data_IF_648821235911
#
_entry.id   IF_648821235911
#
_cell.length_a   1.000
_cell.length_b   1.000
_cell.length_c   1.000
_cell.angle_alpha   90.00
_cell.angle_beta   90.00
_cell.angle_gamma   90.00
#
_symmetry.space_group_name_H-M   'P 1'
#
loop_
_entity.id
_entity.type
_entity.pdbx_description
1 polymer ?
#
# COMPACT_ATOMS: atom_id res chain seq x y z
N UNK A 1 -29.51 11.67 22.92
CA UNK A 1 -28.07 10.74 22.64
C UNK A 1 -29.02 9.60 21.49
N UNK A 2 -28.73 9.50 19.98
CA UNK A 2 -29.35 8.36 19.76
C UNK A 2 -28.43 7.47 19.76
N UNK A 3 -29.71 5.85 19.91
CA UNK A 3 -28.95 4.85 20.14
C UNK A 3 -28.31 4.36 19.00
N UNK A 4 -27.87 4.91 17.91
CA UNK A 4 -27.22 4.09 16.61
C UNK A 4 -26.24 5.27 16.20
N UNK A 5 -25.28 6.00 16.97
CA UNK A 5 -23.89 6.60 16.61
C UNK A 5 -23.20 5.66 16.34
N UNK A 6 -22.31 5.75 15.23
CA UNK A 6 -21.27 4.67 14.67
C UNK A 6 -19.87 5.15 14.69
N UNK A 7 -19.41 4.36 15.05
CA UNK A 7 -17.87 4.77 15.23
C UNK A 7 -16.47 4.19 13.61
N UNK A 8 -16.05 4.94 12.81
CA UNK A 8 -15.58 4.42 11.71
C UNK A 8 -14.28 4.52 12.17
N UNK A 9 -13.15 3.45 11.93
CA UNK A 9 -11.86 4.23 12.08
C UNK A 9 -10.68 4.24 10.83
N UNK A 10 -10.69 4.72 10.21
CA UNK A 10 -9.62 5.69 9.05
C UNK A 10 -8.50 5.92 9.06
N UNK A 11 -7.58 5.12 8.00
CA UNK A 11 -6.41 5.67 7.78
C UNK A 11 -6.15 6.34 6.76
N UNK A 12 -5.74 7.55 7.60
CA UNK A 12 -4.99 9.32 6.92
C UNK A 12 -3.97 9.01 5.88
N UNK A 13 -2.66 8.17 6.25
CA UNK A 13 -1.97 8.09 5.73
C UNK A 13 -2.19 7.22 4.15
N UNK A 14 -3.01 6.38 3.94
CA UNK A 14 -3.74 5.92 2.91
C UNK A 14 -5.23 6.67 2.38
N UNK A 15 -4.88 8.31 2.64
CA UNK A 15 -5.94 9.15 1.62
C UNK A 15 -7.59 9.24 2.98
N UNK A 16 -7.65 8.10 3.69
CA UNK A 16 -8.93 8.21 4.03
C UNK A 16 -9.26 7.22 4.28
N UNK A 17 -8.92 5.78 3.89
CA UNK A 17 -9.15 4.58 3.78
C UNK A 17 -10.54 3.75 4.92
N UNK A 18 -11.46 3.68 4.98
CA UNK A 18 -11.69 3.14 6.05
C UNK A 18 -11.43 1.35 6.21
N UNK A 19 -11.24 1.18 7.63
CA UNK A 19 -10.67 0.39 8.02
C UNK A 19 -11.76 -0.62 9.09
N UNK A 20 -12.85 0.20 9.25
CA UNK A 20 -13.25 -0.70 10.45
C UNK A 20 -14.64 0.52 10.96
N UNK A 21 -15.94 -0.34 10.85
CA UNK A 21 -17.24 0.20 11.78
C UNK A 21 -17.62 -0.52 13.02
N UNK A 22 -17.58 0.68 13.98
CA UNK A 22 -18.09 -0.33 15.20
C UNK A 22 -19.26 0.68 15.70
N UNK A 23 -20.11 -0.37 16.50
CA UNK A 23 -21.43 0.68 17.28
C UNK A 23 -20.60 1.39 18.30
N UNK A 24 -20.87 2.46 18.53
CA UNK A 24 -20.85 3.73 19.73
C UNK A 24 -21.28 3.04 21.15
N UNK A 25 -20.83 2.90 22.33
CA UNK A 25 -21.52 2.11 23.28
C UNK A 25 -21.03 3.21 24.39
N UNK A 26 -21.88 4.22 24.28
CA UNK A 26 -21.84 5.00 25.41
C UNK A 26 -21.81 6.70 25.41
N UNK A 27 -21.26 7.57 26.17
CA UNK A 27 -21.12 8.96 26.07
C UNK A 27 -19.85 9.06 25.03
N UNK A 28 -19.92 9.67 23.80
CA UNK A 28 -19.35 10.23 22.67
C UNK A 28 -18.77 11.65 22.65
N UNK A 29 -18.17 12.03 22.30
CA UNK A 29 -17.65 13.01 21.50
C UNK A 29 -18.45 13.75 20.78
N UNK A 30 -19.23 15.28 20.26
CA UNK A 30 -19.47 15.09 19.05
C UNK A 30 -19.23 14.97 17.95
N UNK A 31 -20.28 14.75 16.41
CA UNK A 31 -19.29 14.05 15.26
C UNK A 31 -17.92 14.73 15.12
N UNK A 32 -17.30 14.26 14.57
CA UNK A 32 -15.41 14.42 14.52
C UNK A 32 -14.66 13.53 14.61
N UNK A 33 -13.50 13.98 13.89
CA UNK A 33 -12.41 12.84 13.36
C UNK A 33 -11.29 13.29 15.23
N UNK A 34 -10.90 12.24 15.35
CA UNK A 34 -10.02 12.35 16.67
C UNK A 34 -8.82 10.91 16.10
N UNK A 35 -7.69 11.90 16.42
CA UNK A 35 -6.14 11.07 15.70
C UNK A 35 -5.50 9.95 17.01
N UNK A 36 -5.96 9.00 16.43
CA UNK A 36 -4.94 7.92 17.20
C UNK A 36 -3.36 7.98 17.19
N UNK A 37 -3.17 7.42 18.20
CA UNK A 37 -1.60 7.21 18.47
C UNK A 37 -0.91 6.48 17.15
N UNK A 38 -0.87 6.30 15.95
CA UNK A 38 -0.62 5.31 14.87
C UNK A 38 -1.02 6.02 13.34
N UNK A 39 -1.64 7.29 13.03
CA UNK A 39 -1.43 8.30 12.24
C UNK A 39 -2.94 7.44 11.47
N UNK A 40 -3.70 6.97 12.46
CA UNK A 40 -5.26 6.16 12.49
C UNK A 40 -6.35 7.24 13.28
N UNK A 41 -7.36 7.40 12.77
CA UNK A 41 -8.55 8.49 12.63
C UNK A 41 -9.37 7.38 13.07
N UNK A 42 -10.22 7.84 14.17
CA UNK A 42 -11.38 7.63 14.62
C UNK A 42 -12.64 8.61 14.56
N UNK A 43 -13.74 8.49 13.64
CA UNK A 43 -14.34 9.46 13.29
C UNK A 43 -15.99 8.61 13.63
N UNK A 44 -16.36 10.07 14.28
CA UNK A 44 -17.78 9.58 15.43
C UNK A 44 -18.64 10.47 14.31
N UNK A 45 -19.26 9.74 13.47
CA UNK A 45 -20.72 9.85 12.39
C UNK A 45 -21.81 9.76 13.03
N UNK A 46 -23.12 10.24 13.10
CA UNK A 46 -24.59 10.14 13.32
C UNK A 46 -24.94 9.18 12.25
N UNK A 47 -25.57 8.26 12.32
CA UNK A 47 -26.47 7.40 11.42
C UNK A 47 -27.32 7.79 10.35
N UNK A 48 -27.48 9.11 10.52
CA UNK A 48 -28.29 9.65 9.17
C UNK A 48 -27.46 10.22 8.38
N UNK A 49 -25.86 10.47 8.59
CA UNK A 49 -24.70 11.09 7.90
C UNK A 49 -24.32 9.75 6.85
N UNK A 50 -24.73 8.25 7.53
CA UNK A 50 -24.25 7.30 6.80
C UNK A 50 -24.68 7.40 5.44
N UNK A 51 -24.05 6.43 4.41
CA UNK A 51 -24.46 6.41 3.02
C UNK A 51 -25.42 4.97 3.57
N UNK A 52 -26.96 4.81 2.56
CA UNK A 52 -28.07 3.70 2.90
C UNK A 52 -27.10 2.53 2.58
N UNK A 53 -26.15 1.98 1.92
CA UNK A 53 -24.92 1.40 1.72
C UNK A 53 -24.20 0.90 2.66
N UNK A 54 -23.92 1.54 3.62
CA UNK A 54 -23.32 1.09 5.08
C UNK A 54 -24.11 0.10 5.39
N UNK A 55 -24.91 0.78 5.79
CA UNK A 55 -26.69 -0.43 6.38
C UNK A 55 -26.72 -1.63 6.02
N UNK A 56 -26.56 -1.78 5.50
CA UNK A 56 -27.07 -3.04 4.14
C UNK A 56 -25.89 -3.87 4.04
N UNK A 57 -24.72 -3.33 3.31
CA UNK A 57 -23.54 -4.24 3.34
C UNK A 57 -21.76 -4.02 3.30
N UNK A 58 -21.51 -4.26 4.79
CA UNK A 58 -20.42 -3.66 5.77
C UNK A 58 -19.54 -3.81 5.06
N UNK A 59 -19.19 -5.11 3.63
CA UNK A 59 -18.07 -5.34 3.41
C UNK A 59 -17.85 -4.47 2.16
N UNK A 60 -19.37 -4.45 1.43
CA UNK A 60 -19.61 -3.66 0.04
C UNK A 60 -18.92 -1.61 0.40
N UNK A 61 -19.45 -1.74 1.45
CA UNK A 61 -19.14 -0.34 1.83
C UNK A 61 -17.46 0.41 2.32
N UNK A 62 -17.04 -0.81 3.15
CA UNK A 62 -15.35 -0.78 3.63
C UNK A 62 -14.47 -0.57 2.33
N UNK A 63 -15.12 -1.42 1.82
CA UNK A 63 -14.35 -1.41 0.05
C UNK A 63 -13.99 -0.41 -1.08
N UNK A 64 -15.52 0.04 -1.10
CA UNK A 64 -15.61 1.13 -1.93
C UNK A 64 -16.15 2.63 -1.71
N UNK A 65 -16.40 3.10 0.01
CA UNK A 65 -16.09 4.28 0.34
C UNK A 65 -14.79 4.59 1.08
N UNK A 66 -14.72 5.84 0.76
CA UNK A 66 -13.42 6.61 1.56
C UNK A 66 -14.09 7.49 2.30
N UNK A 67 -13.58 8.03 3.66
CA UNK A 67 -13.93 9.19 4.03
C UNK A 67 -12.79 10.40 4.30
N UNK A 68 -13.51 11.62 3.52
CA UNK A 68 -12.68 12.78 3.27
C UNK A 68 -12.80 13.58 4.51
N UNK A 69 -11.36 13.69 5.37
CA UNK A 69 -11.27 14.55 6.24
C UNK A 69 -11.26 15.95 6.48
N UNK A 70 -11.38 16.47 4.89
CA UNK A 70 -11.56 17.92 4.54
C UNK A 70 -13.34 18.16 4.88
N UNK A 71 -13.48 17.85 3.97
CA UNK A 71 -15.25 18.28 3.53
C UNK A 71 -15.88 17.15 4.68
N UNK A 72 -15.23 16.48 5.11
CA UNK A 72 -15.93 15.35 6.68
C UNK A 72 -16.93 14.43 5.75
N UNK A 73 -17.26 14.16 4.30
CA UNK A 73 -18.23 13.35 3.95
C UNK A 73 -17.31 11.85 3.43
N UNK A 74 -18.71 11.00 3.31
CA UNK A 74 -17.77 9.63 2.73
C UNK A 74 -17.93 10.11 0.95
N UNK A 75 -17.18 9.61 0.35
CA UNK A 75 -16.84 9.79 -0.77
C UNK A 75 -16.87 8.35 -1.52
N UNK A 76 -18.18 7.61 -2.30
CA UNK A 76 -18.04 6.29 -3.13
C UNK A 76 -16.72 6.75 -3.97
N UNK A 77 -15.70 5.46 -4.55
CA UNK A 77 -14.90 5.60 -5.28
C UNK A 77 -15.51 4.73 -6.61
N UNK A 78 -15.83 5.01 -7.43
CA UNK A 78 -15.96 4.43 -8.53
C UNK A 78 -14.99 3.63 -9.55
N UNK A 79 -14.12 3.52 -9.11
CA UNK A 79 -13.03 2.49 -9.83
C UNK A 79 -12.49 1.59 -8.71
N UNK A 80 -12.01 0.32 -9.03
CA UNK A 80 -11.45 -0.54 -8.36
C UNK A 80 -9.82 0.15 -7.99
N UNK A 81 -9.43 -0.47 -6.90
CA UNK A 81 -7.71 -0.53 -6.64
C UNK A 81 -7.00 -0.65 -7.73
N UNK A 82 -6.38 0.09 -8.11
CA UNK A 82 -5.67 -0.60 -9.16
C UNK A 82 -4.27 -1.42 -8.93
N UNK A 83 -3.83 -1.51 -7.75
CA UNK A 83 -2.74 -1.99 -7.46
C UNK A 83 -2.87 -1.24 -5.83
N UNK A 84 -1.96 -2.46 -4.94
CA UNK A 84 -1.59 -2.43 -3.56
C UNK A 84 -0.85 -0.87 -2.98
N UNK A 85 -0.24 -0.46 -4.31
CA UNK A 85 0.46 0.79 -4.10
C UNK A 85 -0.13 1.93 -4.02
N UNK A 86 -1.57 1.89 -4.98
CA UNK A 86 -2.39 3.07 -4.97
C UNK A 86 -3.44 3.26 -3.85
N UNK A 87 -3.20 4.25 -3.59
CA UNK A 87 -3.69 5.46 -2.52
C UNK A 87 -4.72 6.69 -2.95
N UNK A 88 -5.95 6.30 -2.73
CA UNK A 88 -7.06 7.17 -3.60
C UNK A 88 -6.82 8.48 -2.46
N UNK A 89 -7.72 9.85 -3.67
CA UNK A 89 -8.03 11.14 -2.84
C UNK A 89 -9.31 11.00 -2.61
N UNK A 90 -9.84 11.33 -1.84
CA UNK A 90 -10.95 11.96 -1.79
C UNK A 90 -11.68 12.75 -2.44
N UNK A 91 -11.15 14.15 -1.88
CA UNK A 91 -11.08 15.07 -2.25
C UNK A 91 -11.01 15.41 -3.89
N UNK A 92 -9.98 14.82 -4.21
CA UNK A 92 -9.30 14.92 -5.52
C UNK A 92 -10.31 14.19 -6.62
N UNK A 93 -10.82 12.79 -6.06
CA UNK A 93 -11.12 11.82 -6.35
C UNK A 93 -10.69 10.95 -7.41
N UNK A 94 -8.91 10.84 -7.26
CA UNK A 94 -8.33 10.38 -8.32
C UNK A 94 -7.11 9.49 -7.25
N UNK A 95 -6.81 8.35 -8.04
CA UNK A 95 -5.65 7.20 -7.60
C UNK A 95 -4.22 8.17 -7.75
N UNK A 96 -3.71 7.89 -6.93
CA UNK A 96 -2.23 8.56 -6.62
C UNK A 96 -1.37 6.98 -6.36
N UNK A 97 -0.15 7.20 -6.26
CA UNK A 97 0.88 5.73 -6.22
C UNK A 97 2.12 6.42 -5.18
N UNK A 98 1.79 5.84 -3.80
CA UNK A 98 3.24 5.92 -3.38
C UNK A 98 4.60 5.21 -3.73
N UNK A 99 5.46 5.84 -4.57
CA UNK A 99 6.74 5.44 -5.41
C UNK A 99 7.45 4.59 -4.15
N UNK A 100 7.56 5.51 -2.78
CA UNK A 100 8.40 5.08 -1.90
C UNK A 100 8.07 3.74 -1.72
N UNK A 101 6.75 3.14 -1.09
CA UNK A 101 6.84 2.16 -1.00
C UNK A 101 6.94 0.76 -2.41
N UNK A 102 6.66 1.58 -3.44
CA UNK A 102 6.91 0.62 -4.54
C UNK A 102 8.73 0.66 -4.66
N UNK A 103 9.09 1.91 -4.25
CA UNK A 103 11.16 1.04 -4.36
C UNK A 103 11.22 0.95 -2.96
N UNK A 104 10.53 0.38 -2.02
CA UNK A 104 11.03 -0.46 -0.90
C UNK A 104 11.21 -1.71 -1.50
N UNK A 105 9.89 -2.71 -2.33
CA UNK A 105 9.72 -3.86 -1.98
C UNK A 105 10.39 -4.43 -3.32
N UNK A 106 11.04 -3.15 -4.44
CA UNK A 106 11.54 -3.12 -5.64
C UNK A 106 12.96 -3.64 -4.72
N UNK A 107 13.53 -2.43 -3.67
CA UNK A 107 14.48 -3.29 -3.04
C UNK A 107 14.88 -4.33 -2.28
N UNK A 108 13.35 -4.76 -1.55
CA UNK A 108 13.58 -6.30 -1.10
C UNK A 108 13.82 -7.00 -1.92
N UNK A 109 12.93 -7.59 -2.51
CA UNK A 109 13.19 -8.34 -3.88
C UNK A 109 14.73 -8.47 -4.66
N UNK A 110 15.08 -7.56 -4.72
CA UNK A 110 16.37 -7.11 -5.36
C UNK A 110 17.31 -8.13 -4.34
N UNK A 111 17.31 -7.61 -3.05
CA UNK A 111 18.31 -7.73 -1.67
C UNK A 111 17.82 -9.40 -2.20
N UNK A 112 16.81 -10.18 -1.82
CA UNK A 112 16.79 -11.16 -1.89
C UNK A 112 17.67 -12.09 -2.75
N UNK A 113 17.55 -11.73 -4.06
CA UNK A 113 17.94 -12.35 -5.94
C UNK A 113 19.47 -11.57 -5.36
N UNK A 114 19.71 -10.71 -4.64
CA UNK A 114 21.44 -11.08 -4.50
C UNK A 114 21.88 -12.13 -3.00
N UNK A 115 21.21 -12.04 -2.45
CA UNK A 115 21.39 -13.05 -1.22
C UNK A 115 21.52 -14.86 -1.75
N UNK A 116 20.67 -15.15 -2.81
CA UNK A 116 20.53 -16.47 -3.45
C UNK A 116 21.87 -16.37 -4.06
N UNK A 117 22.34 -15.51 -4.95
CA UNK A 117 23.47 -15.53 -5.42
C UNK A 117 24.86 -14.94 -4.80
N UNK A 118 24.84 -14.45 -3.48
CA UNK A 118 25.94 -14.64 -2.63
C UNK A 118 27.20 -15.46 -2.40
N UNK A 119 26.88 -16.58 -2.26
CA UNK A 119 27.93 -17.79 -2.84
C UNK A 119 28.90 -17.76 -3.93
N UNK A 120 27.99 -17.16 -5.14
CA UNK A 120 29.09 -17.16 -6.64
C UNK A 120 30.50 -16.07 -6.25
N UNK A 121 30.26 -15.31 -5.09
CA UNK A 121 31.50 -14.66 -4.64
C UNK A 121 32.74 -14.79 -3.75
N UNK A 122 32.16 -16.29 -3.50
CA UNK A 122 33.37 -17.04 -2.68
C UNK A 122 34.80 -17.47 -3.14
N UNK A 123 35.74 -17.35 -2.82
CA UNK A 123 36.81 -17.68 -3.75
C UNK A 123 37.17 -18.78 -3.79
N UNK A 124 36.45 -19.93 -2.96
CA UNK A 124 36.58 -21.66 -3.36
C UNK A 124 35.88 -22.21 -4.12
N UNK A 125 35.45 -21.25 -4.74
CA UNK A 125 34.04 -21.82 -5.51
C UNK A 125 34.88 -22.43 -7.19
N UNK A 126 34.07 -23.54 -7.42
CA UNK A 126 34.56 -24.08 -8.65
C UNK A 126 33.71 -23.84 -9.90
N UNK A 127 33.26 -22.46 -10.17
CA UNK A 127 32.44 -21.88 -11.12
C UNK A 127 33.83 -21.92 -12.26
N UNK A 128 33.44 -22.29 -13.67
CA UNK A 128 34.16 -21.78 -14.70
C UNK A 128 33.86 -20.03 -15.02
N UNK A 129 34.64 -19.78 -15.76
CA UNK A 129 35.73 -18.31 -15.73
C UNK A 129 33.89 -17.39 -16.76
N UNK A 130 33.16 -18.05 -17.36
CA UNK A 130 32.01 -17.86 -18.00
C UNK A 130 31.10 -17.34 -16.87
N UNK A 131 31.03 -18.90 -16.27
CA UNK A 131 30.17 -18.41 -14.83
C UNK A 131 30.13 -17.50 -13.62
N UNK A 132 31.38 -16.91 -14.01
CA UNK A 132 31.74 -16.00 -13.26
C UNK A 132 31.81 -14.69 -13.55
N UNK A 133 31.90 -14.76 -14.82
CA UNK A 133 31.87 -13.51 -15.37
C UNK A 133 29.80 -13.08 -15.41
N UNK A 134 29.18 -14.19 -15.80
CA UNK A 134 27.39 -14.08 -16.01
C UNK A 134 26.93 -13.57 -14.25
N UNK A 135 27.71 -14.56 -13.20
CA UNK A 135 27.48 -14.01 -12.08
C UNK A 135 27.35 -12.65 -11.69
N UNK A 136 28.52 -11.97 -12.06
CA UNK A 136 28.80 -10.66 -11.59
C UNK A 136 28.70 -9.72 -12.86
N UNK A 137 27.60 -10.03 -13.90
CA UNK A 137 27.05 -9.04 -15.05
C UNK A 137 25.43 -8.99 -14.23
N UNK A 138 24.81 -9.98 -14.06
CA UNK A 138 23.67 -10.65 -13.04
C UNK A 138 23.78 -9.38 -11.75
N UNK A 139 24.68 -9.71 -10.95
CA UNK A 139 24.75 -8.95 -9.78
C UNK A 139 24.85 -7.64 -9.92
N UNK A 140 25.47 -6.95 -10.61
CA UNK A 140 25.28 -5.38 -11.56
C UNK A 140 24.26 -5.16 -11.87
N UNK A 141 23.30 -6.17 -12.69
CA UNK A 141 22.39 -5.37 -13.40
C UNK A 141 21.36 -5.51 -11.88
N UNK A 142 21.47 -6.37 -10.78
CA UNK A 142 20.66 -6.35 -9.98
C UNK A 142 20.70 -4.95 -9.17
N UNK A 143 21.86 -4.71 -8.86
CA UNK A 143 22.24 -3.53 -8.31
C UNK A 143 21.90 -2.04 -8.56
N UNK A 144 21.74 -2.13 -9.91
CA UNK A 144 21.80 -1.17 -10.98
C UNK A 144 20.14 -0.61 -11.29
N UNK A 145 19.02 -1.77 -10.90
CA UNK A 145 17.52 -2.10 -10.85
C UNK A 145 17.24 -0.89 -10.85
N UNK A 146 17.22 -0.15 -9.66
CA UNK A 146 16.75 1.37 -9.30
C UNK A 146 17.23 2.63 -10.11
N UNK A 147 18.36 2.76 -11.01
CA UNK A 147 18.81 3.82 -11.44
C UNK A 147 17.65 4.17 -12.12
N UNK A 148 17.33 5.36 -12.59
CA UNK A 148 16.78 6.11 -13.69
C UNK A 148 15.34 5.47 -13.60
N UNK A 149 14.23 4.95 -12.56
CA UNK A 149 13.44 4.29 -12.71
C UNK A 149 12.34 5.63 -12.02
N UNK A 150 12.94 6.69 -11.67
CA UNK A 150 11.45 7.75 -11.62
C UNK A 150 10.86 7.38 -10.52
N UNK A 151 9.71 7.57 -10.83
CA UNK A 151 8.33 7.20 -9.81
C UNK A 151 7.49 6.30 -10.52
N UNK A 152 7.88 4.53 -9.58
CA UNK A 152 7.55 3.29 -10.25
C UNK A 152 6.01 3.67 -9.50
N UNK A 153 5.30 2.61 -10.62
CA UNK A 153 3.34 2.70 -9.86
C UNK A 153 3.61 0.87 -9.36
N UNK A 154 4.54 0.65 -9.62
CA UNK A 154 4.26 -0.94 -9.22
C UNK A 154 5.58 -1.26 -9.11
N UNK A 155 5.75 -2.53 -8.76
CA UNK A 155 7.16 -3.79 -9.01
C UNK A 155 7.97 -3.97 -10.18
N UNK A 156 6.30 -3.86 -11.05
CA UNK A 156 6.78 -4.17 -12.99
C UNK A 156 7.49 -3.34 -13.47
N UNK A 157 7.24 -1.99 -12.96
CA UNK A 157 8.19 -0.87 -13.61
C UNK A 157 9.39 -1.07 -13.88
N UNK A 158 9.76 -2.70 -13.09
CA UNK A 158 11.29 -2.57 -13.30
C UNK A 158 11.97 -3.72 -14.42
N UNK A 159 12.89 -3.75 -15.54
CA UNK A 159 13.34 -4.72 -16.13
C UNK A 159 14.28 -5.99 -15.24
N UNK A 160 13.89 -6.81 -14.50
CA UNK A 160 14.11 -7.77 -14.06
C UNK A 160 15.39 -8.94 -14.19
N UNK A 161 16.04 -8.99 -14.52
CA UNK A 161 17.64 -9.35 -14.82
C UNK A 161 17.22 -11.38 -15.00
N UNK A 162 17.27 -11.81 -16.06
CA UNK A 162 17.20 -13.19 -15.71
C UNK A 162 18.44 -13.63 -15.29
N UNK A 163 18.24 -14.29 -14.24
CA UNK A 163 19.41 -15.32 -13.45
C UNK A 163 20.13 -16.14 -14.40
N UNK A 164 21.43 -16.59 -13.97
CA UNK A 164 22.19 -17.51 -15.57
C UNK A 164 21.71 -18.76 -14.79
N UNK A 165 21.61 -19.87 -15.49
CA UNK A 165 21.18 -21.18 -15.68
C UNK A 165 21.35 -22.03 -13.80
N UNK A 166 22.61 -21.73 -13.86
CA UNK A 166 23.40 -22.08 -12.52
C UNK A 166 23.01 -21.96 -11.40
N UNK A 167 22.07 -20.45 -10.75
CA UNK A 167 21.65 -19.81 -10.52
C UNK A 167 20.20 -20.08 -10.01
N UNK A 168 19.44 -20.80 -11.09
CA UNK A 168 18.11 -20.83 -10.96
C UNK A 168 17.51 -22.14 -10.28
#
# INVERSE_FOLDING_TARGET
>A
MTEHDRVITIDSNKGGKILGIQLAIGEYPAEGAVPDSGGLYIVYILEENYPEEACKDFHYFITNYWYDLTDKEFVKVESAQPNQYAVYSPTTKTWSWDAALVLTDIRMRRNELLGVSDWTQLSDINLTAEQKAAAVDYRRALRDITIGIGNPVDTDAVDWPTPPDFLA
#
